data_IF_422537302267
#
_entry.id   IF_422537302267
#
_cell.length_a   1.000
_cell.length_b   1.000
_cell.length_c   1.000
_cell.angle_alpha   90.00
_cell.angle_beta   90.00
_cell.angle_gamma   90.00
#
_symmetry.space_group_name_H-M   'P 1'
#
loop_
_entity.id
_entity.type
_entity.pdbx_description
1 polymer ?
#
# COMPACT_ATOMS: atom_id res chain seq x y z
N UNK A 1 -4.15 56.15 -35.15
CA UNK A 1 -3.44 55.98 -33.49
C UNK A 1 -4.14 55.13 -32.77
N UNK A 2 -5.15 55.67 -32.48
CA UNK A 2 -5.65 54.05 -31.39
C UNK A 2 -5.36 52.93 -31.40
N UNK A 3 -4.84 52.00 -32.41
CA UNK A 3 -5.06 50.59 -32.64
C UNK A 3 -3.81 49.67 -32.22
N UNK A 4 -2.40 51.56 -31.93
CA UNK A 4 -1.56 50.31 -31.11
C UNK A 4 -1.32 50.59 -29.42
N UNK A 5 -2.24 51.23 -28.81
CA UNK A 5 -2.68 51.44 -27.52
C UNK A 5 -3.07 50.22 -27.09
N UNK A 6 -4.88 49.46 -27.99
CA UNK A 6 -5.09 48.33 -27.82
C UNK A 6 -4.15 47.03 -27.87
N UNK A 7 -3.07 47.01 -28.95
CA UNK A 7 -2.35 45.97 -28.75
C UNK A 7 -1.19 46.05 -27.69
N UNK A 8 -0.72 47.19 -27.35
CA UNK A 8 0.05 47.31 -25.80
C UNK A 8 -0.59 46.81 -24.36
N UNK A 9 -2.13 47.23 -24.94
CA UNK A 9 -2.67 46.89 -23.52
C UNK A 9 -2.99 45.47 -23.37
N UNK A 10 -3.38 44.73 -24.76
CA UNK A 10 -3.36 42.54 -25.00
C UNK A 10 -2.23 42.78 -24.53
N UNK A 11 -1.07 43.40 -25.16
CA UNK A 11 0.47 42.47 -24.59
C UNK A 11 0.68 42.57 -23.27
N UNK A 12 0.66 43.81 -22.68
CA UNK A 12 0.59 43.70 -21.28
C UNK A 12 -0.37 42.96 -20.47
N UNK A 13 -1.69 42.28 -20.90
CA UNK A 13 -2.54 41.86 -20.40
C UNK A 13 -1.98 40.02 -20.38
N UNK A 14 -1.51 39.53 -21.81
CA UNK A 14 -1.00 38.87 -21.65
C UNK A 14 0.20 38.53 -20.95
N UNK A 15 1.01 38.97 -20.66
CA UNK A 15 2.17 39.07 -19.77
C UNK A 15 1.84 38.82 -18.38
N UNK A 16 1.54 39.30 -17.97
CA UNK A 16 0.39 39.70 -16.59
C UNK A 16 -0.54 38.05 -16.19
N UNK A 17 -1.01 37.45 -17.03
CA UNK A 17 -1.30 35.88 -16.94
C UNK A 17 -0.52 35.01 -17.10
N UNK A 18 0.33 35.12 -18.16
CA UNK A 18 1.18 34.61 -18.28
C UNK A 18 2.49 33.84 -17.17
N UNK A 19 2.55 35.57 -16.40
CA UNK A 19 3.41 35.55 -15.55
C UNK A 19 2.50 34.58 -14.08
N UNK A 20 1.31 34.93 -14.22
CA UNK A 20 0.80 34.39 -13.28
C UNK A 20 0.23 32.93 -13.13
N UNK A 21 0.22 32.42 -14.56
CA UNK A 21 0.57 30.61 -14.54
C UNK A 21 1.56 29.85 -14.53
N UNK A 22 2.91 30.66 -15.07
CA UNK A 22 4.08 30.18 -14.18
C UNK A 22 4.22 29.70 -13.07
N UNK A 23 4.28 31.18 -12.02
CA UNK A 23 4.28 31.29 -10.28
C UNK A 23 2.96 30.16 -9.90
N UNK A 24 1.87 29.87 -10.27
CA UNK A 24 1.07 28.74 -10.63
C UNK A 24 1.53 27.49 -10.43
N UNK A 25 2.05 27.49 -11.88
CA UNK A 25 2.73 26.22 -11.96
C UNK A 25 4.04 25.56 -11.00
N UNK A 26 5.02 26.87 -10.59
CA UNK A 26 6.43 26.33 -9.94
C UNK A 26 5.95 26.35 -8.63
N UNK A 27 4.40 26.68 -7.92
CA UNK A 27 4.52 26.84 -6.58
C UNK A 27 3.87 24.99 -6.76
N UNK A 28 2.81 24.59 -7.97
CA UNK A 28 2.36 23.18 -8.04
C UNK A 28 3.51 21.91 -8.05
N UNK A 29 4.40 22.47 -8.77
CA UNK A 29 5.76 21.38 -9.17
C UNK A 29 6.20 21.23 -7.76
N UNK A 30 6.27 22.50 -7.04
CA UNK A 30 7.07 22.39 -5.71
C UNK A 30 6.54 21.23 -4.52
N UNK A 31 4.99 21.29 -4.44
CA UNK A 31 4.02 20.95 -3.78
C UNK A 31 4.40 19.46 -4.28
N UNK A 32 4.02 19.20 -5.30
CA UNK A 32 4.38 17.95 -5.79
C UNK A 32 5.44 17.06 -5.43
N UNK A 33 6.50 17.75 -5.71
CA UNK A 33 7.61 17.24 -5.39
C UNK A 33 7.75 17.20 -3.77
N UNK A 34 7.57 17.58 -2.91
CA UNK A 34 7.04 17.57 -1.36
C UNK A 34 6.30 16.55 -0.54
N UNK A 35 4.96 16.66 -1.77
CA UNK A 35 4.44 15.24 -1.44
C UNK A 35 4.79 13.88 -1.96
N UNK A 36 5.56 14.24 -2.99
CA UNK A 36 6.27 12.63 -3.29
C UNK A 36 7.66 12.21 -2.76
N UNK A 37 8.18 13.43 -2.11
CA UNK A 37 9.39 13.26 -0.79
C UNK A 37 8.60 11.76 0.06
N UNK A 38 7.34 13.20 0.46
CA UNK A 38 7.09 12.60 2.07
C UNK A 38 5.79 11.32 1.65
N UNK A 39 5.69 10.49 0.66
CA UNK A 39 5.05 9.23 0.28
C UNK A 39 5.99 8.83 0.04
N UNK A 40 7.68 8.72 -0.68
CA UNK A 40 8.47 8.07 -0.50
C UNK A 40 8.90 7.84 0.96
N UNK A 41 9.21 8.92 1.78
CA UNK A 41 9.28 8.20 3.26
C UNK A 41 9.16 7.77 3.57
N UNK A 42 7.00 7.74 3.45
CA UNK A 42 6.13 6.57 4.06
C UNK A 42 6.29 5.26 3.37
N UNK A 43 6.72 4.87 2.44
CA UNK A 43 7.47 3.69 1.80
C UNK A 43 8.46 3.48 2.34
N UNK A 44 9.22 3.79 2.46
CA UNK A 44 10.39 3.09 2.89
C UNK A 44 9.98 2.85 4.70
N UNK A 45 9.04 3.88 5.21
CA UNK A 45 8.91 3.43 6.89
C UNK A 45 8.02 2.28 6.67
N UNK A 46 7.52 1.54 5.48
CA UNK A 46 6.95 0.17 5.64
C UNK A 46 5.29 0.78 5.62
N UNK A 47 4.36 1.88 5.46
CA UNK A 47 3.36 3.04 5.92
C UNK A 47 3.15 2.37 3.99
N UNK A 48 1.80 1.43 4.18
CA UNK A 48 1.17 1.48 2.58
C UNK A 48 -0.52 2.68 2.89
N UNK A 49 0.08 3.75 2.46
CA UNK A 49 -0.22 4.69 2.37
C UNK A 49 -1.83 4.52 1.70
N UNK A 50 -1.84 3.71 0.58
CA UNK A 50 -2.86 3.39 -0.37
C UNK A 50 -3.89 2.89 1.17
N UNK A 51 -3.50 2.24 2.15
CA UNK A 51 -4.80 2.04 3.20
C UNK A 51 -5.05 3.00 3.68
N UNK A 52 -4.79 3.94 4.22
CA UNK A 52 -4.88 4.82 4.51
C UNK A 52 -6.66 5.69 4.20
N UNK A 53 -6.61 5.36 2.96
CA UNK A 53 -8.06 6.15 1.63
C UNK A 53 -9.31 5.21 2.41
N UNK A 54 -9.06 3.86 3.09
CA UNK A 54 -9.98 2.85 3.46
C UNK A 54 -11.15 2.29 2.00
N UNK A 55 -10.40 2.81 1.68
CA UNK A 55 -11.79 2.31 0.03
C UNK A 55 -11.44 0.99 -0.48
N UNK A 56 -10.22 0.00 0.02
CA UNK A 56 -10.45 -1.39 -0.67
C UNK A 56 -11.26 -2.34 0.38
N UNK A 57 -12.46 -2.91 -0.50
CA UNK A 57 -12.92 -4.16 0.43
C UNK A 57 -11.69 -4.78 0.58
N UNK A 58 -11.54 -5.41 1.56
CA UNK A 58 -10.17 -6.72 1.53
C UNK A 58 -10.70 -7.85 0.67
N UNK A 59 -10.19 -8.68 -0.31
CA UNK A 59 -10.65 -9.60 -1.29
C UNK A 59 -10.83 -10.84 0.10
N UNK A 60 -11.83 -11.40 0.19
CA UNK A 60 -12.10 -12.63 0.99
C UNK A 60 -11.49 -14.09 0.36
N UNK A 61 -10.37 -13.68 1.18
CA UNK A 61 -9.39 -15.02 0.61
C UNK A 61 -9.10 -16.15 2.40
N UNK A 62 -9.32 -17.05 1.76
CA UNK A 62 -9.05 -18.37 2.21
C UNK A 62 -8.46 -19.22 1.59
N UNK A 63 -7.04 -19.35 2.72
CA UNK A 63 -6.15 -19.94 2.12
C UNK A 63 -5.45 -21.24 3.36
N UNK A 64 -4.46 -22.16 2.62
CA UNK A 64 -3.61 -22.71 3.80
C UNK A 64 -2.48 -22.63 4.00
N UNK A 65 -1.76 -22.51 5.16
CA UNK A 65 -0.29 -22.70 5.28
C UNK A 65 0.52 -23.69 4.34
N UNK A 66 0.90 -23.98 3.18
CA UNK A 66 1.89 -24.79 3.08
C UNK A 66 3.23 -25.14 3.02
N UNK A 67 4.31 -23.57 3.48
CA UNK A 67 5.14 -24.12 4.35
C UNK A 67 5.46 -23.54 5.56
N UNK A 68 6.43 -24.25 6.60
CA UNK A 68 6.48 -22.62 7.70
C UNK A 68 8.48 -22.67 7.79
N UNK A 69 9.14 -21.67 7.95
CA UNK A 69 10.27 -21.77 7.88
C UNK A 69 10.42 -21.05 9.32
N UNK A 70 10.73 -21.77 9.98
CA UNK A 70 10.99 -21.14 11.89
C UNK A 70 12.34 -20.95 11.49
N UNK A 71 13.16 -20.78 11.15
CA UNK A 71 14.50 -20.62 11.10
C UNK A 71 14.83 -19.25 11.03
N UNK A 72 14.01 -18.85 10.56
CA UNK A 72 13.52 -17.35 9.98
C UNK A 72 13.25 -16.27 10.93
N UNK A 73 14.05 -15.14 11.80
CA UNK A 73 13.36 -14.32 12.85
C UNK A 73 13.07 -13.24 12.02
N UNK A 74 11.70 -12.39 11.86
CA UNK A 74 10.46 -13.89 12.33
C UNK A 74 10.22 -14.61 11.25
N UNK A 75 9.41 -15.69 12.29
CA UNK A 75 9.28 -16.60 11.12
C UNK A 75 8.61 -16.69 9.98
N UNK A 76 8.76 -17.13 9.00
CA UNK A 76 8.37 -16.92 7.79
C UNK A 76 7.23 -18.07 7.04
N UNK A 77 6.70 -17.73 6.33
CA UNK A 77 5.52 -18.63 6.06
C UNK A 77 4.92 -18.78 4.58
N UNK A 78 4.62 -19.68 3.53
CA UNK A 78 4.34 -19.87 2.40
C UNK A 78 2.97 -20.51 2.60
N UNK A 79 2.00 -19.33 1.84
CA UNK A 79 0.41 -19.81 1.72
C UNK A 79 -0.10 -19.94 -0.10
N UNK A 80 -1.07 -20.77 0.10
CA UNK A 80 -1.71 -21.24 -1.23
C UNK A 80 -2.62 -20.55 -1.75
N UNK A 81 -2.03 -19.01 -1.31
CA UNK A 81 -3.05 -17.94 -2.08
C UNK A 81 -2.18 -16.88 -2.23
N UNK A 82 -2.64 -15.78 -3.78
CA UNK A 82 -1.05 -14.69 -4.01
C UNK A 82 -2.02 -13.78 -4.62
N UNK A 83 -1.72 -13.55 -6.04
CA UNK A 83 -2.24 -12.21 -6.74
C UNK A 83 -3.66 -12.63 -7.42
N UNK A 84 -3.84 -13.60 -7.76
CA UNK A 84 -4.88 -13.79 -8.59
C UNK A 84 -6.00 -14.03 -7.23
N UNK A 85 -5.94 -13.92 -6.31
CA UNK A 85 -6.82 -13.94 -5.16
C UNK A 85 -6.67 -12.52 -4.74
N UNK A 86 -6.52 -11.39 -5.00
CA UNK A 86 -6.62 -9.89 -4.91
C UNK A 86 -5.91 -9.57 -4.23
N UNK A 87 -4.74 -10.46 -3.28
CA UNK A 87 -3.60 -10.24 -1.87
C UNK A 87 -2.73 -9.44 -2.78
N UNK A 88 -2.17 -8.29 -2.04
CA UNK A 88 -1.31 -7.08 -1.65
C UNK A 88 0.05 -7.33 -0.75
N UNK A 89 1.15 -6.62 -1.21
CA UNK A 89 1.95 -6.85 -0.07
C UNK A 89 1.66 -5.94 0.80
N UNK A 90 1.69 -6.45 2.10
CA UNK A 90 1.31 -5.30 3.88
C UNK A 90 0.28 -6.22 4.09
N UNK A 91 -0.87 -6.98 3.31
CA UNK A 91 -2.06 -7.94 3.27
C UNK A 91 -2.35 -8.29 4.93
N UNK A 92 -2.80 -8.10 5.79
CA UNK A 92 -2.80 -8.70 7.04
C UNK A 92 -3.63 -9.60 7.47
N UNK A 93 -3.71 -11.50 7.66
CA UNK A 93 -4.04 -12.15 7.72
C UNK A 93 -3.99 -12.80 9.01
N UNK A 94 -5.17 -13.56 9.05
CA UNK A 94 -5.48 -14.27 10.95
C UNK A 94 -5.21 -15.75 10.36
N UNK A 95 -4.21 -16.37 11.06
CA UNK A 95 -3.62 -17.99 11.13
C UNK A 95 -5.01 -18.57 12.23
N UNK A 96 -5.23 -19.64 11.80
CA UNK A 96 -6.62 -20.45 12.23
C UNK A 96 -6.41 -21.71 12.27
N UNK A 97 -6.51 -22.74 13.44
CA UNK A 97 -6.72 -24.16 13.63
C UNK A 97 -7.63 -24.36 14.59
N UNK A 98 -8.14 -25.76 14.29
CA UNK A 98 -9.25 -25.74 14.96
C UNK A 98 -10.18 -25.02 15.41
N UNK A 99 -10.46 -23.67 14.30
CA UNK A 99 -11.51 -22.44 14.72
C UNK A 99 -11.26 -21.49 15.41
N UNK A 100 -10.07 -21.78 16.31
CA UNK A 100 -8.83 -20.72 16.98
C UNK A 100 -8.08 -20.14 16.08
N UNK A 101 -7.83 -18.83 16.71
CA UNK A 101 -7.16 -17.89 16.22
C UNK A 101 -5.49 -18.39 16.98
N UNK A 102 -4.72 -18.61 15.80
CA UNK A 102 -3.22 -19.16 16.13
C UNK A 102 -2.50 -17.39 16.57
N UNK A 103 -2.64 -16.81 14.99
CA UNK A 103 -1.78 -15.75 14.99
C UNK A 103 -2.52 -14.51 13.70
N UNK A 104 -1.31 -13.82 13.81
CA UNK A 104 -1.48 -12.98 12.65
C UNK A 104 -0.25 -12.97 11.53
N UNK A 105 -0.24 -12.41 10.30
CA UNK A 105 0.56 -13.43 9.21
C UNK A 105 0.77 -11.90 8.71
N UNK A 106 1.98 -11.03 7.97
CA UNK A 106 1.46 -10.22 7.17
C UNK A 106 2.19 -10.82 6.02
N UNK A 107 1.49 -10.40 4.64
CA UNK A 107 2.17 -10.84 3.09
C UNK A 107 3.31 -10.00 2.58
N UNK A 108 4.33 -10.57 2.49
CA UNK A 108 5.87 -9.89 2.11
C UNK A 108 5.80 -9.83 0.74
N UNK A 109 5.76 -10.99 0.08
CA UNK A 109 5.96 -11.20 -1.42
C UNK A 109 4.79 -11.87 -1.83
N UNK A 110 4.45 -11.83 -2.87
CA UNK A 110 3.49 -12.39 -3.76
C UNK A 110 4.07 -13.27 -5.02
N UNK A 111 3.55 -14.13 -5.49
CA UNK A 111 3.15 -14.62 -6.53
C UNK A 111 2.29 -14.84 -7.09
N UNK A 112 1.78 -15.27 -8.28
CA UNK A 112 0.36 -15.70 -9.23
C UNK A 112 -0.30 -16.37 -7.98
N UNK A 113 -0.04 -17.35 -7.26
CA UNK A 113 -0.90 -18.32 -6.85
C UNK A 113 -0.16 -18.75 -5.01
N UNK A 114 0.63 -17.94 -4.94
CA UNK A 114 1.73 -18.37 -3.41
C UNK A 114 1.62 -17.00 -2.92
N UNK A 115 1.76 -16.93 -1.63
CA UNK A 115 2.37 -15.68 -1.19
C UNK A 115 3.37 -15.67 0.30
N UNK A 116 4.87 -15.34 0.11
CA UNK A 116 5.45 -15.62 0.89
C UNK A 116 4.86 -14.71 2.86
N UNK A 117 4.33 -14.98 3.41
CA UNK A 117 4.22 -14.21 4.85
C UNK A 117 5.22 -14.42 5.94
N UNK A 118 5.20 -13.06 6.66
CA UNK A 118 5.91 -12.82 8.04
C UNK A 118 5.20 -13.13 9.11
N UNK A 119 5.17 -13.63 9.85
CA UNK A 119 4.81 -14.13 11.52
C UNK A 119 4.47 -12.59 11.74
N UNK A 120 3.52 -11.42 12.22
CA UNK A 120 3.43 -10.46 12.81
C UNK A 120 3.11 -10.48 14.83
N UNK A 121 2.20 -11.61 15.01
CA UNK A 121 1.92 -11.60 16.00
C UNK A 121 1.44 -13.24 16.30
N UNK A 122 1.98 -14.43 17.16
CA UNK A 122 1.73 -15.34 17.90
C UNK A 122 0.59 -15.39 18.91
N UNK A 123 0.01 -16.77 19.27
CA UNK A 123 -1.03 -16.62 20.35
C UNK A 123 0.14 -17.24 21.39
N UNK A 124 0.61 -17.35 22.60
CA UNK A 124 1.10 -17.99 23.24
C UNK A 124 1.14 -19.51 23.75
N UNK A 125 2.07 -20.06 23.43
CA UNK A 125 1.91 -21.45 23.63
C UNK A 125 1.25 -22.27 22.08
N UNK A 126 1.43 -21.57 21.46
CA UNK A 126 0.26 -22.05 19.50
C UNK A 126 1.96 -21.40 18.62
N UNK A 127 2.57 -22.55 18.19
CA UNK A 127 2.98 -22.56 17.34
C UNK A 127 2.76 -22.39 15.67
N UNK A 128 2.99 -21.93 14.61
CA UNK A 128 2.64 -21.93 12.78
C UNK A 128 2.89 -23.21 12.63
N UNK A 129 2.06 -24.01 11.98
CA UNK A 129 2.20 -25.23 11.19
C UNK A 129 1.83 -25.17 10.06
N UNK A 130 2.23 -26.38 9.34
CA UNK A 130 2.34 -26.73 7.85
C UNK A 130 0.41 -27.36 8.21
N UNK A 131 -0.83 -26.72 7.35
CA UNK A 131 -2.10 -26.97 7.33
C UNK A 131 -2.87 -26.00 8.15
N UNK A 132 -2.19 -24.93 8.81
CA UNK A 132 -2.90 -23.61 9.56
C UNK A 132 -3.94 -23.26 8.20
N UNK A 133 -5.14 -22.96 8.41
CA UNK A 133 -6.21 -22.66 7.92
C UNK A 133 -5.51 -20.54 7.77
N UNK A 134 -5.48 -19.48 7.02
CA UNK A 134 -5.17 -18.61 6.61
C UNK A 134 -6.65 -17.36 6.18
N UNK A 135 -7.28 -16.50 6.91
CA UNK A 135 -8.34 -15.94 6.54
C UNK A 135 -7.96 -14.60 6.63
N UNK A 136 -8.48 -13.53 5.42
CA UNK A 136 -8.27 -12.30 5.95
C UNK A 136 -8.87 -11.24 7.18
N UNK A 137 -8.07 -10.65 8.05
CA UNK A 137 -8.54 -10.25 9.28
C UNK A 137 -9.73 -9.14 8.84
N UNK A 138 -11.14 -9.45 9.19
CA UNK A 138 -12.13 -8.94 9.58
C UNK A 138 -11.74 -7.78 10.92
N UNK A 139 -11.36 -6.64 10.19
CA UNK A 139 -11.27 -5.70 11.60
C UNK A 139 -12.98 -5.13 11.90
N UNK A 140 -13.74 -5.87 12.78
CA UNK A 140 -14.58 -5.43 13.67
C UNK A 140 -14.67 -3.94 14.39
#
# INVERSE_FOLDING_TARGET
RQEGEAEKARGTQLEREAAALERERDLARRKAREAESTLAKLRDAGVNVARLSGERPMPNVRATVVQVDNRAVPPTLLIDAGQVQGLEPGDELDLIRDGRRVGRIEVDELQPRLARCRLVSGQRGLSVQVGDEVKTSIRE
#
